data_IF_225629895061
#
_entry.id   IF_225629895061
#
_cell.length_a   1.000
_cell.length_b   1.000
_cell.length_c   1.000
_cell.angle_alpha   90.00
_cell.angle_beta   90.00
_cell.angle_gamma   90.00
#
_symmetry.space_group_name_H-M   'P 1'
#
loop_
_entity.id
_entity.type
_entity.pdbx_description
1 polymer ?
#
# COMPACT_ATOMS: atom_id res chain seq x y z
N UNK A 1 22.41 -26.91 0.88
CA UNK A 1 22.58 -25.51 0.30
C UNK A 1 21.60 -25.50 -0.73
N UNK A 2 21.06 -27.17 -1.03
CA UNK A 2 20.26 -27.30 -2.30
C UNK A 2 18.68 -26.93 -1.33
N UNK A 3 18.48 -27.03 -0.49
CA UNK A 3 17.56 -27.02 0.50
C UNK A 3 16.86 -25.38 0.71
N UNK A 4 17.56 -24.60 1.08
CA UNK A 4 17.44 -23.20 0.88
C UNK A 4 17.46 -22.68 -0.05
N UNK A 5 17.42 -23.22 -0.99
CA UNK A 5 17.13 -22.48 -2.33
C UNK A 5 15.50 -23.17 -3.00
N UNK A 6 15.17 -24.34 -2.35
CA UNK A 6 13.93 -24.64 -2.52
C UNK A 6 12.58 -23.98 -2.06
N UNK A 7 13.40 -23.62 -1.07
CA UNK A 7 11.83 -23.48 0.17
C UNK A 7 11.81 -21.68 -0.29
N UNK A 8 12.95 -21.04 -0.74
CA UNK A 8 12.72 -19.45 -1.02
C UNK A 8 11.62 -19.73 -2.36
N UNK A 9 11.55 -20.55 -3.73
CA UNK A 9 10.64 -20.46 -4.92
C UNK A 9 9.45 -20.64 -4.21
N UNK A 10 8.95 -21.65 -3.59
CA UNK A 10 7.96 -21.85 -3.11
C UNK A 10 7.43 -20.87 -2.23
N UNK A 11 7.78 -20.30 -1.19
CA UNK A 11 7.24 -18.87 -0.85
C UNK A 11 6.91 -17.68 -1.64
N UNK A 12 7.58 -17.58 -3.19
CA UNK A 12 7.42 -16.91 -3.74
C UNK A 12 6.28 -17.19 -4.56
N UNK A 13 5.79 -18.64 -4.49
CA UNK A 13 4.47 -18.91 -5.19
C UNK A 13 3.49 -18.98 -4.29
N UNK A 14 3.78 -19.53 -3.25
CA UNK A 14 2.03 -19.26 -2.28
C UNK A 14 1.93 -17.78 -2.30
N UNK A 15 1.22 -17.45 -2.90
CA UNK A 15 0.24 -16.13 -2.95
C UNK A 15 -0.90 -16.19 -2.09
N UNK A 16 -1.46 -16.79 -1.45
CA UNK A 16 -2.61 -17.01 -1.03
C UNK A 16 -2.85 -16.65 0.38
N UNK A 17 -1.55 -16.50 1.82
CA UNK A 17 -1.97 -16.56 3.07
C UNK A 17 -2.14 -15.44 3.28
N UNK A 18 -2.12 -14.10 2.91
CA UNK A 18 -2.37 -12.68 3.52
C UNK A 18 -3.78 -12.31 3.12
N UNK A 19 -4.59 -13.03 4.00
CA UNK A 19 -6.12 -12.50 3.45
C UNK A 19 -6.78 -11.17 4.26
N UNK A 20 -6.86 -10.23 3.20
CA UNK A 20 -7.76 -9.24 3.24
C UNK A 20 -9.10 -9.64 3.74
N UNK A 21 -9.45 -11.08 3.18
CA UNK A 21 -10.93 -11.15 2.85
C UNK A 21 -11.54 -11.56 3.69
N UNK A 22 -11.40 -11.18 5.26
CA UNK A 22 -12.44 -11.76 6.18
C UNK A 22 -13.21 -10.63 7.17
N UNK A 23 -12.70 -9.24 6.47
CA UNK A 23 -13.78 -8.11 6.96
C UNK A 23 -14.65 -7.32 5.96
N UNK A 24 -15.84 -7.10 6.00
CA UNK A 24 -16.66 -6.64 5.62
C UNK A 24 -16.78 -5.80 5.63
N UNK A 25 -17.22 -4.54 4.80
CA UNK A 25 -17.17 -3.02 4.82
C UNK A 25 -18.62 -2.26 4.90
N UNK A 26 -18.83 -1.31 5.74
CA UNK A 26 -19.95 -1.00 5.84
C UNK A 26 -20.62 -0.41 4.53
N UNK A 27 -21.94 -1.58 4.20
CA UNK A 27 -22.68 -0.84 2.55
C UNK A 27 -23.31 0.44 2.85
N UNK A 28 -23.11 1.06 3.66
CA UNK A 28 -24.08 2.21 3.52
C UNK A 28 -23.90 3.62 3.66
N UNK A 29 -22.81 3.71 3.04
CA UNK A 29 -21.86 4.70 2.42
C UNK A 29 -22.08 5.00 1.07
N UNK A 30 -22.10 5.87 0.41
CA UNK A 30 -21.92 6.36 -0.87
C UNK A 30 -20.90 6.15 -1.56
N UNK A 31 -20.84 4.88 -2.48
CA UNK A 31 -19.61 4.45 -3.47
C UNK A 31 -18.45 5.03 -3.28
N UNK A 32 -17.47 5.04 -2.41
CA UNK A 32 -16.41 4.97 -3.10
C UNK A 32 -15.46 4.82 -3.96
N UNK A 33 -15.59 5.76 -5.37
CA UNK A 33 -14.72 4.96 -5.91
C UNK A 33 -13.47 4.80 -6.06
N UNK A 34 -12.99 3.44 -5.16
CA UNK A 34 -11.87 3.45 -5.26
C UNK A 34 -11.57 2.90 -6.92
N UNK A 35 -9.83 2.50 -7.05
CA UNK A 35 -9.66 2.58 -8.25
C UNK A 35 -8.07 1.94 -8.08
N UNK A 36 -8.04 0.87 -9.06
CA UNK A 36 -6.27 0.66 -8.94
C UNK A 36 -5.43 1.56 -9.74
N UNK A 37 -6.13 2.30 -10.53
CA UNK A 37 -5.00 3.53 -11.73
C UNK A 37 -5.36 5.04 -10.53
N UNK A 38 -5.65 4.96 -8.79
CA UNK A 38 -4.89 5.97 -8.34
C UNK A 38 -3.58 6.51 -8.21
N UNK A 39 -2.57 5.33 -8.11
CA UNK A 39 -1.54 5.11 -7.77
C UNK A 39 -0.74 4.33 -8.71
N UNK A 40 0.51 4.22 -9.31
CA UNK A 40 1.65 3.70 -9.48
C UNK A 40 2.91 3.31 -8.33
N UNK A 41 2.45 1.89 -8.48
CA UNK A 41 3.46 1.64 -7.86
C UNK A 41 5.07 1.20 -8.83
N UNK A 42 6.45 1.83 -8.13
CA UNK A 42 7.41 1.70 -9.23
C UNK A 42 8.61 0.77 -8.95
N UNK A 43 9.41 -0.20 -9.32
CA UNK A 43 10.56 -0.40 -8.61
C UNK A 43 12.02 0.34 -8.77
N UNK A 44 12.48 0.49 -7.69
CA UNK A 44 14.44 0.87 -7.83
C UNK A 44 14.87 0.12 -9.08
N UNK A 45 15.55 0.99 -9.87
CA UNK A 45 16.45 0.88 -10.84
C UNK A 45 17.51 -0.40 -9.77
N UNK A 46 17.97 0.26 -9.02
CA UNK A 46 19.07 -1.25 -8.29
C UNK A 46 18.00 -1.99 -7.13
N UNK A 47 17.56 -3.27 -7.41
CA UNK A 47 17.44 -3.60 -6.64
C UNK A 47 17.57 -4.12 -5.42
N UNK A 48 18.88 -4.07 -5.37
CA UNK A 48 19.67 -4.29 -3.93
C UNK A 48 19.13 -3.36 -2.87
N UNK A 49 18.23 -2.27 -3.44
CA UNK A 49 17.70 -1.27 -2.32
C UNK A 49 17.07 -1.81 -1.18
N UNK A 50 16.45 -3.00 -2.22
CA UNK A 50 15.22 -3.63 -1.35
C UNK A 50 15.96 -4.61 0.20
N UNK A 51 16.84 -4.56 -0.02
CA UNK A 51 17.90 -5.79 1.28
C UNK A 51 17.95 -4.71 2.45
N UNK A 52 17.91 -3.74 2.59
CA UNK A 52 17.81 -2.67 3.30
C UNK A 52 16.58 -1.79 3.94
N UNK A 53 16.16 -1.27 2.90
CA UNK A 53 14.72 -0.66 2.35
C UNK A 53 13.79 -1.31 3.87
N UNK A 54 13.00 0.00 4.31
CA UNK A 54 11.69 -0.88 5.24
C UNK A 54 10.36 -0.33 4.03
N UNK A 55 9.35 -1.37 4.30
CA UNK A 55 8.18 -1.20 3.39
C UNK A 55 7.41 0.62 3.16
N UNK A 56 8.00 1.13 4.53
CA UNK A 56 7.45 2.40 4.84
C UNK A 56 8.06 3.65 3.56
N UNK A 57 9.95 3.38 4.01
CA UNK A 57 10.53 4.06 2.98
C UNK A 57 10.15 3.50 1.40
N UNK A 58 9.81 2.32 1.34
CA UNK A 58 9.58 2.31 -0.04
C UNK A 58 8.09 3.28 -0.68
N UNK A 59 6.94 3.01 0.05
CA UNK A 59 6.07 4.07 -0.52
C UNK A 59 6.10 5.31 -0.15
N UNK A 60 6.89 5.48 0.86
CA UNK A 60 6.87 7.16 0.25
C UNK A 60 7.65 7.94 -0.91
N UNK A 61 9.03 6.61 -1.59
CA UNK A 61 9.70 6.95 -2.56
C UNK A 61 9.29 6.49 -3.98
N UNK A 62 8.32 4.89 -4.35
CA UNK A 62 7.90 4.52 -5.07
C UNK A 62 6.67 4.63 -5.32
N UNK A 63 6.05 5.10 -3.96
CA UNK A 63 4.25 5.20 -4.73
C UNK A 63 4.24 6.13 -5.53
N UNK A 64 3.49 6.46 -6.93
CA UNK A 64 3.46 7.60 -7.29
C UNK A 64 1.49 7.79 -7.36
N UNK A 65 1.08 8.78 -6.71
CA UNK A 65 -0.62 8.92 -6.53
C UNK A 65 -0.73 10.03 -7.79
N UNK A 66 -1.78 9.91 -8.38
CA UNK A 66 -2.20 11.05 -9.10
C UNK A 66 -3.01 11.85 -9.04
N UNK A 67 -2.69 13.50 -9.49
CA UNK A 67 -3.62 14.64 -8.36
C UNK A 67 -4.35 14.62 -7.82
N UNK A 68 -5.74 14.38 -8.85
CA UNK A 68 -6.91 13.70 -8.17
C UNK A 68 -6.79 13.56 -6.79
N UNK A 69 -6.40 11.77 -6.39
CA UNK A 69 -6.26 11.16 -5.68
C UNK A 69 -5.42 12.05 -4.34
N UNK A 70 -4.12 12.94 -5.19
CA UNK A 70 -3.13 13.62 -4.03
C UNK A 70 -4.41 14.28 -3.68
N UNK A 71 -5.28 15.64 -4.12
CA UNK A 71 -5.59 16.56 -3.53
C UNK A 71 -6.64 16.13 -2.52
N UNK A 72 -7.47 15.07 -2.61
CA UNK A 72 -8.47 14.38 -1.14
C UNK A 72 -7.08 13.90 -0.61
N UNK A 73 -6.36 13.09 -0.18
CA UNK A 73 -5.15 13.00 0.53
C UNK A 73 -4.60 14.09 1.37
N UNK A 74 -4.38 15.07 0.60
CA UNK A 74 -3.43 16.65 1.20
C UNK A 74 -5.07 17.17 2.13
N UNK A 75 -5.99 17.17 1.74
CA UNK A 75 -7.21 17.84 2.34
C UNK A 75 -7.33 16.84 3.76
N UNK A 76 -6.94 15.70 3.98
CA UNK A 76 -7.33 15.44 5.37
C UNK A 76 -5.79 15.50 5.80
N UNK A 77 -4.95 15.20 5.41
CA UNK A 77 -3.81 15.45 5.29
C UNK A 77 -3.67 16.62 6.39
N UNK A 78 -4.18 17.83 5.45
CA UNK A 78 -4.08 19.09 6.30
C UNK A 78 -4.75 19.31 7.43
N UNK A 79 -5.87 18.68 7.79
CA UNK A 79 -7.13 18.63 8.87
C UNK A 79 -6.58 18.27 9.92
N UNK A 80 -5.74 17.07 9.64
CA UNK A 80 -4.69 16.53 11.25
C UNK A 80 -3.19 16.84 11.20
N UNK A 81 -2.86 17.35 10.34
CA UNK A 81 -1.32 17.56 10.65
C UNK A 81 -0.81 18.42 11.74
N UNK A 82 -0.16 18.23 12.24
CA UNK A 82 1.03 18.60 13.51
C UNK A 82 1.78 19.13 13.06
N UNK A 83 2.02 20.33 13.26
CA UNK A 83 2.97 21.54 12.66
C UNK A 83 4.11 21.25 13.27
N UNK A 84 5.19 20.81 12.40
CA UNK A 84 6.45 21.28 13.00
C UNK A 84 8.00 22.08 11.96
N UNK A 85 8.65 22.64 12.89
CA UNK A 85 9.83 23.67 12.16
C UNK A 85 10.45 22.53 10.71
N UNK A 86 10.66 21.61 10.64
CA UNK A 86 11.05 20.93 9.40
C UNK A 86 10.17 20.41 8.68
N UNK A 87 9.09 19.15 9.40
CA UNK A 87 7.97 19.17 8.36
C UNK A 87 6.85 18.50 8.55
N UNK A 88 5.77 19.24 8.20
CA UNK A 88 4.25 18.75 9.20
C UNK A 88 4.23 17.18 9.19
N UNK A 89 3.56 16.27 10.12
CA UNK A 89 3.47 15.01 9.94
C UNK A 89 2.43 14.87 11.09
N UNK A 90 1.37 13.58 10.60
CA UNK A 90 0.60 12.83 11.69
C UNK A 90 1.57 11.72 12.36
N UNK A 91 0.79 11.68 13.50
CA UNK A 91 1.36 10.58 14.42
C UNK A 91 0.61 9.53 14.31
N UNK A 92 0.49 8.00 14.82
CA UNK A 92 0.38 7.08 14.70
C UNK A 92 -1.19 6.88 15.22
N UNK A 93 -1.80 7.57 16.14
CA UNK A 93 -2.56 7.80 16.54
C UNK A 93 -4.05 8.35 15.79
N UNK A 94 -3.33 9.73 15.44
CA UNK A 94 -4.31 10.55 14.60
C UNK A 94 -4.07 9.90 13.05
N UNK A 95 -3.45 8.90 12.52
CA UNK A 95 -3.15 8.43 11.41
C UNK A 95 -4.00 7.30 11.16
N UNK A 96 -4.72 6.52 12.11
CA UNK A 96 -5.60 6.25 12.29
C UNK A 96 -7.08 6.95 11.53
N UNK A 97 -7.41 7.99 12.31
CA UNK A 97 -8.33 9.11 12.18
C UNK A 97 -8.11 9.81 10.37
N UNK A 98 -6.88 9.85 10.09
CA UNK A 98 -6.74 9.78 8.91
C UNK A 98 -7.72 8.84 7.91
N UNK A 99 -6.84 7.91 8.08
CA UNK A 99 -7.11 6.84 7.12
C UNK A 99 -8.67 6.31 6.94
N UNK A 100 -9.45 6.60 8.17
CA UNK A 100 -10.64 5.94 8.20
C UNK A 100 -11.79 7.60 7.81
N UNK A 101 -11.24 8.83 7.96
CA UNK A 101 -11.67 9.91 6.63
C UNK A 101 -11.95 9.99 5.14
N UNK A 102 -10.01 9.12 4.97
CA UNK A 102 -10.25 8.82 3.45
C UNK A 102 -11.04 8.21 2.83
N UNK A 103 -11.29 6.98 3.66
CA UNK A 103 -12.30 5.79 2.98
C UNK A 103 -13.36 6.23 3.45
N UNK A 104 -14.08 7.74 3.81
CA UNK A 104 -15.16 8.24 3.78
C UNK A 104 -15.69 7.36 5.15
N UNK A 105 -15.25 6.76 6.30
CA UNK A 105 -15.99 6.04 7.61
C UNK A 105 -16.41 4.64 6.93
N UNK A 106 -15.88 3.99 5.62
CA UNK A 106 -16.19 2.75 5.06
C UNK A 106 -15.36 1.40 5.62
N UNK A 107 -14.37 2.18 6.02
CA UNK A 107 -13.35 0.89 6.85
C UNK A 107 -13.39 1.77 8.15
N UNK A 108 -12.49 0.45 8.75
CA UNK A 108 -12.85 0.56 10.42
C UNK A 108 -11.39 0.37 10.98
N UNK A 109 -10.95 0.26 12.47
CA UNK A 109 -9.74 0.50 13.26
C UNK A 109 -9.08 -1.27 12.98
N UNK A 110 -9.47 -2.19 12.99
CA UNK A 110 -8.91 -3.39 12.23
C UNK A 110 -8.01 -3.35 10.99
N UNK A 111 -9.24 -2.76 10.05
CA UNK A 111 -8.50 -2.50 8.12
C UNK A 111 -7.20 -1.38 8.50
N UNK A 112 -7.51 -0.19 9.56
CA UNK A 112 -6.00 0.53 9.29
C UNK A 112 -4.59 -0.48 10.15
N UNK A 113 -4.90 -0.87 11.13
CA UNK A 113 -4.26 -1.89 11.83
C UNK A 113 -3.69 -2.92 11.17
N UNK A 114 -4.01 -3.55 10.18
CA UNK A 114 -3.81 -3.86 8.31
C UNK A 114 -2.94 -3.20 8.02
N UNK A 115 -3.02 -2.22 7.80
CA UNK A 115 -1.85 -1.45 6.74
C UNK A 115 -0.93 -1.17 7.49
N UNK A 116 -1.01 -0.94 8.86
CA UNK A 116 0.45 -0.48 9.67
C UNK A 116 1.26 -1.73 10.30
N UNK A 117 0.49 -2.84 10.09
CA UNK A 117 1.45 -4.20 10.43
C UNK A 117 1.77 -4.35 9.01
N UNK A 118 1.57 -4.41 7.83
CA UNK A 118 1.96 -4.56 6.83
C UNK A 118 3.13 -3.87 6.35
N UNK A 119 3.40 -2.49 6.25
CA UNK A 119 4.32 -1.83 6.72
C UNK A 119 5.17 -1.66 7.65
N UNK A 120 4.84 -2.16 8.97
CA UNK A 120 5.61 -2.16 9.81
C UNK A 120 5.88 -0.65 10.62
N UNK A 121 5.02 0.19 10.62
CA UNK A 121 4.87 1.35 11.05
C UNK A 121 5.05 1.13 12.90
N UNK A 122 5.71 2.03 13.47
CA UNK A 122 5.66 1.98 14.94
C UNK A 122 5.37 3.05 15.83
N UNK A 123 4.87 3.20 16.78
CA UNK A 123 4.24 4.43 17.63
C UNK A 123 5.55 5.01 17.58
N UNK A 124 6.37 5.41 17.23
CA UNK A 124 7.60 6.53 17.84
C UNK A 124 7.62 7.19 15.93
N UNK A 125 7.19 6.76 15.04
CA UNK A 125 7.37 7.20 13.59
C UNK A 125 6.33 8.06 13.45
N UNK A 126 6.52 9.04 12.61
CA UNK A 126 5.47 10.24 12.62
C UNK A 126 5.84 9.62 11.35
N UNK A 127 4.43 10.12 10.21
CA UNK A 127 3.81 10.25 8.81
C UNK A 127 4.18 11.22 8.44
N UNK A 128 5.23 11.84 7.52
CA UNK A 128 4.78 12.98 6.74
C UNK A 128 4.03 13.08 5.62
N UNK A 129 3.45 14.00 4.98
CA UNK A 129 2.43 14.07 3.76
C UNK A 129 3.07 12.82 2.53
N UNK A 130 4.30 12.85 2.53
CA UNK A 130 4.48 11.72 1.02
C UNK A 130 4.61 10.40 1.60
N UNK A 131 5.15 10.22 3.09
CA UNK A 131 4.40 8.94 3.27
C UNK A 131 2.67 8.20 3.38
N UNK A 132 2.34 8.89 3.84
CA UNK A 132 0.93 9.46 4.01
C UNK A 132 0.43 9.31 2.84
N UNK A 133 0.75 10.07 1.75
CA UNK A 133 0.23 9.85 0.42
C UNK A 133 0.22 8.37 -0.18
N UNK A 134 1.31 7.40 0.14
CA UNK A 134 2.09 6.05 -0.11
C UNK A 134 1.12 5.20 0.88
N UNK A 135 0.78 5.61 1.78
CA UNK A 135 0.23 4.43 2.96
C UNK A 135 -1.79 5.00 2.47
N UNK A 136 -2.30 5.90 1.82
CA UNK A 136 -3.50 5.87 1.69
C UNK A 136 -3.61 5.20 0.27
N UNK A 137 -2.56 5.16 -0.47
CA UNK A 137 -2.84 4.74 -1.66
C UNK A 137 -2.39 3.20 -1.53
N UNK A 138 -1.89 3.14 -0.90
CA UNK A 138 -2.14 1.35 -0.40
C UNK A 138 -2.87 1.00 -0.19
N UNK A 139 -3.39 1.34 0.92
CA UNK A 139 -4.76 1.09 1.80
C UNK A 139 -6.11 0.84 0.32
N UNK A 140 -5.86 1.75 -0.10
CA UNK A 140 -7.38 1.84 -1.35
C UNK A 140 -6.48 0.35 -2.20
N UNK A 141 -5.26 -0.13 -2.27
CA UNK A 141 -5.34 -0.85 -3.40
C UNK A 141 -5.86 -2.26 -2.38
N UNK A 142 -5.03 -2.21 -1.58
CA UNK A 142 -5.49 -4.08 -0.70
C UNK A 142 -6.75 -3.97 -0.23
N UNK A 143 -7.60 -3.29 -0.33
CA UNK A 143 -8.92 -3.20 0.35
C UNK A 143 -9.75 -2.94 -1.04
N UNK A 144 -9.33 -2.82 -2.00
CA UNK A 144 -10.22 -2.33 -3.30
C UNK A 144 -11.29 -3.32 -3.43
N UNK A 145 -10.97 -5.12 -3.14
CA UNK A 145 -11.34 -6.18 -3.46
C UNK A 145 -12.95 -6.24 -2.55
N UNK A 146 -12.80 -5.41 -1.34
CA UNK A 146 -14.08 -5.35 -0.54
C UNK A 146 -15.22 -4.26 -0.82
N UNK A 147 -14.80 -3.45 -1.89
CA UNK A 147 -15.59 -2.76 -2.44
C UNK A 147 -16.15 -2.73 -4.17
N UNK A 148 -15.79 -3.68 -4.53
CA UNK A 148 -16.20 -4.01 -6.20
C UNK A 148 -16.49 -5.00 -6.46
N UNK A 149 -17.73 -5.12 -7.31
CA UNK A 149 -18.46 -5.61 -7.30
C UNK A 149 -17.89 -6.72 -9.00
N UNK A 150 -18.66 -8.06 -8.68
CA UNK A 150 -17.54 -8.64 -10.18
C UNK A 150 -18.37 -7.99 -11.26
N UNK A 151 -19.21 -6.85 -11.34
CA UNK A 151 -19.79 -6.59 -12.92
C UNK A 151 -18.64 -5.12 -13.48
N UNK A 152 -17.68 -4.98 -12.14
CA UNK A 152 -16.93 -3.69 -12.97
C UNK A 152 -15.36 -3.98 -13.12
N UNK A 153 -15.12 -5.18 -12.71
CA UNK A 153 -13.83 -5.89 -13.30
C UNK A 153 -12.64 -5.64 -14.55
N UNK A 154 -13.46 -5.30 -15.44
CA UNK A 154 -13.44 -4.82 -17.10
C UNK A 154 -12.90 -3.68 -17.28
N UNK A 155 -13.40 -2.69 -16.20
CA UNK A 155 -13.28 -1.38 -16.34
C UNK A 155 -11.63 -0.58 -16.25
N UNK A 156 -11.44 0.08 -17.25
CA UNK A 156 -10.13 0.78 -16.73
C UNK A 156 -9.53 1.31 -15.82
N UNK A 157 -10.05 2.31 -15.17
CA UNK A 157 -9.99 2.70 -13.81
C UNK A 157 -10.15 1.22 -12.85
N UNK A 158 -10.31 -0.02 -12.88
CA UNK A 158 -10.16 -1.52 -12.53
C UNK A 158 -8.76 -2.05 -12.72
N UNK A 159 -8.67 -1.52 -13.22
CA UNK A 159 -6.58 -2.30 -14.24
C UNK A 159 -5.61 -1.30 -13.48
N UNK A 160 -4.29 -2.04 -13.34
CA UNK A 160 -3.26 -1.19 -12.65
C UNK A 160 -3.07 -0.25 -13.95
N UNK A 161 -1.79 0.08 -13.58
CA UNK A 161 -1.40 1.20 -14.26
C UNK A 161 -0.03 0.31 -15.48
N UNK A 162 -0.42 0.55 -16.70
CA UNK A 162 0.37 -0.53 -17.66
C UNK A 162 1.83 -0.54 -17.11
N UNK A 163 2.48 0.66 -16.92
CA UNK A 163 4.53 0.36 -16.23
C UNK A 163 4.37 -0.16 -15.30
N UNK A 164 3.25 -0.45 -14.26
CA UNK A 164 2.94 -0.49 -13.09
C UNK A 164 3.34 -2.36 -13.50
N UNK A 165 2.78 -2.81 -14.44
CA UNK A 165 2.10 -4.01 -15.13
C UNK A 165 3.37 -4.88 -15.73
N UNK A 166 4.03 -3.51 -16.19
CA UNK A 166 5.69 -3.89 -17.38
C UNK A 166 6.69 -4.18 -15.79
N UNK A 167 6.72 -3.42 -15.09
CA UNK A 167 7.19 -3.60 -14.03
C UNK A 167 7.36 -4.49 -13.17
N UNK A 168 6.32 -4.80 -12.88
CA UNK A 168 5.73 -6.13 -11.93
C UNK A 168 5.47 -7.50 -12.43
N UNK A 169 5.43 -7.12 -13.68
CA UNK A 169 5.56 -8.86 -14.73
C UNK A 169 6.29 -9.69 -14.69
N UNK A 170 7.38 -9.39 -14.09
CA UNK A 170 8.58 -9.94 -14.06
C UNK A 170 9.40 -10.00 -12.27
N UNK A 171 8.30 -9.53 -11.43
CA UNK A 171 9.04 -9.54 -10.55
C UNK A 171 10.14 -10.39 -9.59
N UNK A 172 9.48 -11.50 -9.64
CA UNK A 172 10.16 -13.08 -9.51
C UNK A 172 11.95 -12.98 -9.62
N UNK A 173 11.62 -12.38 -11.40
CA UNK A 173 12.84 -12.55 -11.52
C UNK A 173 14.06 -11.60 -11.45
N UNK A 174 13.13 -10.41 -11.25
CA UNK A 174 13.97 -8.94 -10.60
C UNK A 174 14.47 -9.35 -9.52
N UNK A 175 13.48 -9.96 -8.78
CA UNK A 175 14.41 -10.07 -7.03
C UNK A 175 15.27 -11.77 -6.78
N UNK A 176 15.53 -12.33 -7.91
CA UNK A 176 16.51 -13.45 -7.96
C UNK A 176 18.32 -12.43 -7.51
N UNK A 177 18.28 -13.82 -6.81
CA UNK A 177 19.73 -13.08 -5.57
C UNK A 177 19.45 -12.29 -4.94
N UNK A 178 18.83 -11.39 -4.72
CA UNK A 178 18.69 -10.69 -3.67
C UNK A 178 17.95 -10.78 -2.44
N UNK A 179 18.84 -10.75 -1.12
CA UNK A 179 18.50 -11.16 0.02
C UNK A 179 17.39 -9.81 0.51
N UNK A 180 15.86 -9.76 0.40
CA UNK A 180 15.14 -9.23 0.57
C UNK A 180 14.36 -9.85 1.99
N UNK A 181 14.01 -8.88 3.33
CA UNK A 181 13.23 -8.84 4.37
C UNK A 181 11.84 -9.99 3.71
N UNK A 182 11.20 -10.42 4.46
CA UNK A 182 9.66 -11.30 4.73
C UNK A 182 8.82 -9.44 4.84
N UNK A 183 8.56 -8.51 5.34
CA UNK A 183 7.75 -8.08 5.32
C UNK A 183 7.67 -6.77 3.69
N UNK A 184 9.25 -6.32 3.44
CA UNK A 184 9.06 -5.68 1.95
C UNK A 184 8.77 -6.99 0.88
N UNK A 185 9.04 -8.18 0.48
CA UNK A 185 8.54 -9.11 0.25
C UNK A 185 7.21 -9.14 0.61
N UNK A 186 6.48 -9.29 1.56
CA UNK A 186 4.87 -9.07 1.44
C UNK A 186 4.84 -8.14 1.02
N UNK A 187 4.58 -7.03 1.42
CA UNK A 187 4.23 -5.47 0.20
C UNK A 187 4.47 -5.96 -0.82
N UNK A 188 5.66 -6.31 -1.47
CA UNK A 188 5.76 -6.49 -2.93
C UNK A 188 4.94 -6.85 -3.34
N UNK A 189 4.77 -8.39 -2.60
CA UNK A 189 3.38 -9.51 -3.34
C UNK A 189 1.61 -9.05 -3.63
N UNK A 190 1.60 -8.05 -2.68
CA UNK A 190 0.29 -7.16 -3.27
C UNK A 190 0.06 -5.99 -4.34
N UNK A 191 1.16 -5.28 -4.34
CA UNK A 191 1.65 -4.19 -5.55
C UNK A 191 0.68 -4.87 -6.73
#
# INVERSE_FOLDING_TARGET
MESEVYDRREELSNINALSFRDLKANNNIGRLALSKNICRFELPIDMKLFETMTPANYLERYCKVNDRRKTLYKRVFDKYKIKNEKEDFVDLKTFEECLIEVHMKSINKSHVNQIINLVGLTQQQTINFQLFLGLAALSERVLYHQFVTEDTIDLPEYQKDKIECADFGSLASKLDGINIKSPMLNLLKLL
#
